data_IF_403755273879
#
_entry.id   IF_403755273879
#
_cell.length_a   1.000
_cell.length_b   1.000
_cell.length_c   1.000
_cell.angle_alpha   90.00
_cell.angle_beta   90.00
_cell.angle_gamma   90.00
#
_symmetry.space_group_name_H-M   'P 1'
#
loop_
_entity.id
_entity.type
_entity.pdbx_description
1 polymer ?
#
# COMPACT_ATOMS: atom_id res chain seq x y z
N UNK A 1 -15.41 2.69 5.25
CA UNK A 1 -14.72 2.52 4.43
C UNK A 1 -13.39 1.69 4.37
N UNK A 2 -12.98 1.18 5.27
CA UNK A 2 -11.58 -0.19 5.73
C UNK A 2 -11.21 -0.89 5.44
N UNK A 3 -12.20 -2.27 4.95
CA UNK A 3 -12.25 -3.35 4.54
C UNK A 3 -11.52 -3.52 2.93
N UNK A 4 -11.98 -2.91 2.20
CA UNK A 4 -11.93 -2.62 0.72
C UNK A 4 -10.32 -2.32 0.48
N UNK A 5 -10.24 -1.40 1.18
CA UNK A 5 -8.55 -0.45 1.26
C UNK A 5 -7.64 -1.34 1.36
N UNK A 6 -8.02 -1.90 2.65
CA UNK A 6 -7.30 -2.97 3.45
C UNK A 6 -6.86 -4.36 2.60
N UNK A 7 -7.52 -4.80 1.64
CA UNK A 7 -7.29 -6.08 1.14
C UNK A 7 -7.03 -5.60 -0.33
N UNK A 8 -7.03 -4.24 -0.79
CA UNK A 8 -6.21 -3.92 -2.06
C UNK A 8 -4.74 -4.06 -1.88
N UNK A 9 -4.46 -2.83 -0.70
CA UNK A 9 -3.35 -2.77 -0.27
C UNK A 9 -2.29 -4.23 -0.02
N UNK A 10 -3.16 -5.04 0.87
CA UNK A 10 -2.38 -6.08 1.17
C UNK A 10 -2.45 -7.04 -0.63
N UNK A 11 -3.19 -7.17 -1.03
CA UNK A 11 -3.10 -7.51 -2.58
C UNK A 11 -2.15 -7.00 -3.30
N UNK A 12 -1.85 -5.63 -3.68
CA UNK A 12 -0.32 -5.18 -4.26
C UNK A 12 0.63 -5.55 -3.71
N UNK A 13 0.79 -5.61 -2.08
CA UNK A 13 1.89 -5.80 -1.60
C UNK A 13 2.40 -7.29 -1.94
N UNK A 14 1.39 -8.21 -2.01
CA UNK A 14 1.46 -10.36 -2.05
C UNK A 14 2.00 -9.88 -3.75
N UNK A 15 1.32 -8.90 -4.36
CA UNK A 15 1.43 -9.22 -5.75
C UNK A 15 2.93 -8.82 -6.19
N UNK A 16 3.19 -7.35 -5.74
CA UNK A 16 4.43 -6.51 -6.66
C UNK A 16 5.01 -6.15 -5.46
N UNK A 17 5.19 -6.32 -3.75
CA UNK A 17 6.62 -6.46 -3.00
C UNK A 17 6.16 -4.81 -2.81
N UNK A 18 7.42 -4.15 -2.83
CA UNK A 18 8.03 -3.07 -2.60
C UNK A 18 7.48 -2.25 -3.71
N UNK A 19 7.60 -3.03 -5.32
CA UNK A 19 6.54 -1.34 -6.44
C UNK A 19 4.89 -1.47 -5.60
N UNK A 20 4.54 -1.97 -4.50
CA UNK A 20 2.57 -1.68 -4.25
C UNK A 20 2.79 -0.32 -4.08
N UNK A 21 3.37 0.44 -3.96
CA UNK A 21 3.06 2.22 -3.68
C UNK A 21 3.47 2.64 -4.76
N UNK A 22 4.30 2.66 -5.39
CA UNK A 22 4.50 2.97 -6.90
C UNK A 22 3.03 2.76 -7.86
N UNK A 23 2.86 1.49 -7.68
CA UNK A 23 1.13 1.43 -8.66
C UNK A 23 0.31 1.98 -8.23
N UNK A 24 -0.21 1.64 -6.84
CA UNK A 24 -1.24 2.72 -6.32
C UNK A 24 -1.13 3.94 -6.33
N UNK A 25 -0.01 4.52 -6.51
CA UNK A 25 0.38 6.37 -6.77
C UNK A 25 -0.22 6.38 -8.32
N UNK A 26 0.64 5.89 -8.87
CA UNK A 26 -0.47 5.66 -10.50
C UNK A 26 -1.90 5.77 -10.37
N UNK A 27 -2.12 4.65 -10.42
CA UNK A 27 -3.74 4.80 -10.15
C UNK A 27 -4.83 5.87 -9.40
N UNK A 28 -3.86 6.49 -8.40
CA UNK A 28 -4.37 7.89 -7.78
C UNK A 28 -3.99 8.98 -9.18
N UNK A 29 -2.86 9.11 -9.71
CA UNK A 29 -2.61 9.87 -10.80
C UNK A 29 -3.68 9.44 -12.03
N UNK A 30 -4.02 8.56 -12.47
CA UNK A 30 -4.97 8.21 -13.28
C UNK A 30 -6.32 8.76 -13.01
N UNK A 31 -6.89 8.49 -11.51
CA UNK A 31 -8.12 9.19 -10.92
C UNK A 31 -7.88 10.91 -11.12
N UNK A 32 -6.84 11.26 -10.72
CA UNK A 32 -7.16 12.78 -11.16
C UNK A 32 -7.10 13.04 -12.68
N UNK A 33 -6.27 12.22 -13.66
CA UNK A 33 -6.45 12.35 -14.58
C UNK A 33 -7.82 12.79 -15.56
N UNK A 34 -8.38 11.86 -15.26
CA UNK A 34 -10.09 11.10 -15.08
C UNK A 34 -10.99 11.98 -14.25
N UNK A 35 -10.39 12.68 -12.87
CA UNK A 35 -11.57 13.54 -12.19
C UNK A 35 -12.47 12.77 -11.69
N UNK A 36 -11.95 11.57 -11.41
CA UNK A 36 -13.03 10.25 -10.44
C UNK A 36 -12.53 10.71 -9.31
N UNK A 37 -13.50 11.49 -8.64
CA UNK A 37 -13.29 11.99 -6.84
C UNK A 37 -13.05 10.71 -5.83
N UNK A 38 -14.02 9.58 -6.53
CA UNK A 38 -14.45 8.32 -5.52
C UNK A 38 -12.94 7.76 -5.89
N UNK A 39 -12.20 7.45 -6.55
CA UNK A 39 -11.07 6.57 -6.63
C UNK A 39 -9.87 7.75 -6.65
N UNK A 40 -9.93 8.89 -6.34
CA UNK A 40 -9.24 9.49 -5.90
C UNK A 40 -9.21 9.33 -4.30
N UNK A 41 -9.85 9.73 -3.73
CA UNK A 41 -10.11 9.21 -2.01
C UNK A 41 -9.44 7.47 -2.11
N UNK A 42 -10.20 6.67 -2.68
CA UNK A 42 -10.10 5.40 -2.54
C UNK A 42 -8.37 4.83 -2.25
N UNK A 43 -7.47 5.21 -3.63
CA UNK A 43 -6.36 5.39 -4.08
C UNK A 43 -5.30 6.11 -3.25
N UNK A 44 -5.98 7.12 -2.57
CA UNK A 44 -5.04 8.18 -1.46
C UNK A 44 -5.05 7.07 0.03
N UNK A 45 -6.39 6.32 0.52
CA UNK A 45 -6.31 5.53 1.43
C UNK A 45 -5.65 4.55 1.40
N UNK A 46 -5.37 3.79 0.00
CA UNK A 46 -4.40 2.46 -0.76
C UNK A 46 -3.41 3.17 -0.08
N UNK A 47 -2.80 3.88 -0.82
CA UNK A 47 -1.23 4.44 -0.43
C UNK A 47 -0.81 4.68 0.48
N UNK A 48 -1.89 4.99 1.79
CA UNK A 48 -1.22 5.39 3.19
C UNK A 48 -1.76 4.12 3.95
N UNK A 49 -2.27 3.09 3.89
CA UNK A 49 -2.57 1.52 4.28
C UNK A 49 -1.10 0.45 3.76
N UNK A 50 -0.33 1.34 2.69
CA UNK A 50 0.78 0.33 2.17
C UNK A 50 1.82 0.98 2.50
N UNK A 51 1.72 2.11 3.23
CA UNK A 51 3.04 2.98 4.25
C UNK A 51 3.16 2.47 5.73
N UNK A 52 1.82 2.17 6.00
CA UNK A 52 1.32 1.76 7.40
C UNK A 52 2.04 0.31 7.31
N UNK A 53 1.15 -0.63 6.78
CA UNK A 53 2.01 -1.98 6.25
C UNK A 53 3.73 -2.48 6.40
N UNK A 54 3.84 -1.37 5.81
CA UNK A 54 5.44 -1.26 5.22
C UNK A 54 6.55 -0.97 6.41
N UNK A 55 5.92 0.00 7.27
CA UNK A 55 6.02 1.03 8.29
C UNK A 55 6.01 0.00 9.97
N UNK A 56 4.85 -0.73 10.03
CA UNK A 56 4.07 -1.72 10.70
C UNK A 56 4.86 -3.03 10.62
N UNK A 57 6.06 -3.57 9.51
CA UNK A 57 6.84 -4.41 9.44
C UNK A 57 7.99 -4.42 10.73
N UNK A 58 7.41 -5.11 11.72
CA UNK A 58 9.27 -5.72 12.43
C UNK A 58 9.96 -6.20 11.51
N UNK A 59 11.32 -5.32 11.30
CA UNK A 59 12.32 -5.89 10.69
C UNK A 59 12.69 -7.69 11.56
N UNK A 60 12.01 -8.62 10.84
CA UNK A 60 12.32 -9.77 11.57
C UNK A 60 13.45 -10.11 12.10
N UNK A 61 13.94 -9.74 13.51
CA UNK A 61 15.27 -10.21 14.08
C UNK A 61 16.00 -10.66 13.05
N UNK A 62 17.47 -10.14 12.52
CA UNK A 62 18.94 -9.95 12.76
C UNK A 62 19.35 -9.75 14.08
N UNK A 63 19.10 -10.53 14.65
CA UNK A 63 20.04 -10.71 16.08
C UNK A 63 20.03 -11.72 17.49
N UNK A 64 20.35 -12.87 16.96
CA UNK A 64 20.71 -13.70 17.99
C UNK A 64 21.58 -14.64 16.85
N UNK A 65 23.03 -14.44 17.21
CA UNK A 65 23.94 -14.69 18.17
C UNK A 65 23.79 -16.18 18.85
N UNK A 66 23.93 -17.08 18.26
CA UNK A 66 24.61 -18.30 19.00
C UNK A 66 26.38 -18.62 18.80
N UNK A 67 26.61 -18.85 20.02
CA UNK A 67 27.98 -18.89 19.74
C UNK A 67 28.39 -20.25 19.86
#
# INVERSE_FOLDING_TARGET
MTRKVKNEATTLLEQHGEKALSIAMRQYDTALELQDIGQQGFWLDVVDEIKALNAGSPSANIGKSDV
#
